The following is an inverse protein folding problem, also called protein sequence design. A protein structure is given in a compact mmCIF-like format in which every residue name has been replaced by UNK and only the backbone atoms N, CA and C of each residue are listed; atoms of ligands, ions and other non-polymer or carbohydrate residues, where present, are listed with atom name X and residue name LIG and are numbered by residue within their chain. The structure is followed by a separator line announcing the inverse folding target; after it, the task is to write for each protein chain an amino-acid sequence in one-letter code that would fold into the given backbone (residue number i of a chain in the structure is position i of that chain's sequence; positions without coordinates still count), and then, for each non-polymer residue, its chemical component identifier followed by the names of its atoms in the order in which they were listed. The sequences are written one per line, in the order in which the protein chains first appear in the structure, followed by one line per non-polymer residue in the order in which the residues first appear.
data_IF_902218456457
#
_entry.id   IF_902218456457
#
_cell.length_a   1.000
_cell.length_b   1.000
_cell.length_c   1.000
_cell.angle_alpha   90.00
_cell.angle_beta   90.00
_cell.angle_gamma   90.00
#
_symmetry.space_group_name_H-M   'P 1'
#
loop_
_entity.id
_entity.type
_entity.pdbx_description
1 polymer ?
#
# COMPACT_ATOMS: atom_id res chain seq x y z
N UNK A 1 23.77 0.27 -21.40
CA UNK A 1 22.87 -0.34 -20.72
C UNK A 1 21.96 0.37 -21.29
N UNK A 2 21.25 0.95 -22.40
CA UNK A 2 20.78 2.09 -23.07
C UNK A 2 19.02 1.14 -23.40
N UNK A 3 17.81 1.51 -23.28
CA UNK A 3 16.52 1.41 -23.43
C UNK A 3 16.91 1.02 -25.49
N UNK A 4 15.88 0.37 -25.73
CA UNK A 4 15.89 0.24 -27.35
C UNK A 4 14.39 0.19 -27.50
N UNK A 5 13.73 -0.27 -26.34
CA UNK A 5 12.22 -0.32 -27.07
C UNK A 5 11.22 -0.48 -25.65
N UNK A 6 10.25 -0.14 -25.44
CA UNK A 6 9.32 0.30 -24.55
C UNK A 6 8.06 -0.34 -24.95
N UNK A 7 7.49 -0.98 -24.10
CA UNK A 7 6.15 -1.76 -24.96
C UNK A 7 5.00 -1.83 -23.84
N UNK A 8 3.73 -1.44 -23.89
CA UNK A 8 2.70 -1.29 -23.08
C UNK A 8 1.74 -2.03 -23.45
N UNK A 9 1.53 -2.82 -22.08
CA UNK A 9 -0.29 -3.48 -22.69
C UNK A 9 -1.02 -3.09 -21.13
N UNK A 10 -2.21 -3.75 -21.46
CA UNK A 10 -3.62 -3.45 -20.69
C UNK A 10 -3.51 -5.22 -20.38
N UNK A 11 -4.31 -5.32 -19.23
CA UNK A 11 -5.15 -6.26 -18.76
C UNK A 11 -5.99 -6.18 -17.97
N UNK A 12 -7.13 -6.67 -17.62
CA UNK A 12 -7.98 -6.95 -16.38
C UNK A 12 -7.73 -8.02 -16.10
N UNK A 13 -7.71 -8.35 -14.41
CA UNK A 13 -6.90 -9.23 -13.75
C UNK A 13 -8.40 -9.31 -12.57
N UNK A 14 -9.36 -10.56 -13.07
CA UNK A 14 -10.16 -10.55 -12.25
C UNK A 14 -10.09 -11.05 -10.20
N UNK A 15 -10.69 -10.28 -9.56
CA UNK A 15 -10.78 -10.53 -8.22
C UNK A 15 -10.61 -11.52 -7.46
N UNK A 16 -9.61 -12.68 -6.81
CA UNK A 16 -9.58 -14.21 -6.82
C UNK A 16 -10.61 -13.94 -5.09
N UNK A 17 -11.67 -14.56 -5.43
CA UNK A 17 -12.75 -15.11 -4.43
C UNK A 17 -13.22 -13.20 -4.14
N UNK A 18 -13.58 -12.55 -5.29
CA UNK A 18 -13.66 -11.15 -5.37
C UNK A 18 -15.39 -11.20 -4.91
N UNK A 19 -16.38 -9.75 -4.86
CA UNK A 19 -15.19 -8.46 -4.65
C UNK A 19 -14.50 -8.22 -3.56
N UNK A 20 -13.54 -7.78 -3.88
CA UNK A 20 -12.59 -6.97 -2.28
C UNK A 20 -13.59 -5.56 -2.02
N UNK A 21 -13.96 -5.83 -0.85
CA UNK A 21 -15.01 -4.65 -0.53
C UNK A 21 -13.90 -3.56 0.54
N UNK A 22 -13.98 -2.44 -0.09
CA UNK A 22 -13.50 -1.60 0.96
C UNK A 22 -14.27 -0.64 1.57
N UNK A 23 -14.07 0.32 2.40
CA UNK A 23 -15.07 1.68 3.23
C UNK A 23 -15.57 2.45 1.85
N UNK A 24 -15.16 2.51 1.14
CA UNK A 24 -15.63 3.51 0.15
C UNK A 24 -15.82 2.77 -1.89
N UNK A 25 -15.24 1.33 -1.81
CA UNK A 25 -15.46 0.61 -2.91
C UNK A 25 -15.90 -0.85 -3.07
N UNK A 26 -15.95 -1.32 -4.21
CA UNK A 26 -16.60 -3.10 -4.18
C UNK A 26 -15.32 -3.00 -5.32
N UNK A 27 -14.37 -3.96 -5.65
CA UNK A 27 -13.59 -4.41 -6.93
C UNK A 27 -13.73 -5.60 -7.39
N UNK A 28 -14.32 -6.03 -8.69
CA UNK A 28 -14.16 -6.87 -9.21
C UNK A 28 -13.59 -7.36 -9.95
N UNK A 29 -12.26 -6.58 -10.41
CA UNK A 29 -11.36 -6.63 -11.47
C UNK A 29 -10.65 -5.07 -11.46
N UNK A 30 -9.38 -5.72 -11.87
CA UNK A 30 -8.62 -4.92 -11.55
C UNK A 30 -7.70 -4.11 -12.81
N UNK A 31 -7.85 -3.46 -13.19
CA UNK A 31 -7.37 -2.48 -15.08
C UNK A 31 -5.54 -2.62 -14.40
N UNK A 32 -5.16 -3.50 -14.83
CA UNK A 32 -3.64 -3.19 -14.95
C UNK A 32 -2.72 -2.97 -16.25
N UNK A 33 -1.67 -2.34 -15.81
CA UNK A 33 -1.18 -1.85 -17.18
C UNK A 33 0.20 -2.27 -17.08
N UNK A 34 1.08 -3.18 -17.81
CA UNK A 34 2.05 -4.08 -17.84
C UNK A 34 3.37 -2.98 -18.71
N UNK A 35 4.28 -2.60 -18.45
CA UNK A 35 5.63 -2.35 -19.11
C UNK A 35 6.26 -2.82 -19.27
N UNK A 36 7.06 -3.21 -20.70
CA UNK A 36 8.15 -4.23 -20.69
C UNK A 36 9.37 -3.23 -21.32
N UNK A 37 10.38 -3.36 -20.81
CA UNK A 37 11.50 -2.52 -21.51
C UNK A 37 12.49 -3.55 -21.84
N UNK A 38 13.16 -3.13 -22.97
CA UNK A 38 14.27 -3.82 -23.88
C UNK A 38 15.49 -3.03 -23.91
N UNK A 39 16.41 -3.56 -23.49
CA UNK A 39 17.89 -2.72 -23.56
C UNK A 39 18.26 -3.20 -24.81
N UNK A 40 19.32 -2.50 -25.73
CA UNK A 40 19.99 -2.26 -26.27
C UNK A 40 21.56 -4.10 -26.49
N UNK A 41 21.43 -4.03 -25.37
CA UNK A 41 21.99 -5.93 -25.10
C UNK A 41 20.73 -6.87 -25.33
N UNK A 42 19.75 -6.84 -25.35
CA UNK A 42 18.64 -7.33 -25.62
C UNK A 42 18.06 -8.43 -24.25
N UNK A 43 18.18 -7.61 -22.92
CA UNK A 43 17.98 -7.65 -21.89
C UNK A 43 16.04 -6.87 -21.80
N UNK A 44 15.24 -7.84 -20.83
CA UNK A 44 14.30 -7.78 -20.34
C UNK A 44 13.66 -7.39 -18.83
N UNK A 45 13.31 -6.27 -18.81
CA UNK A 45 12.55 -5.77 -17.68
C UNK A 45 11.12 -5.96 -17.80
N UNK A 46 10.45 -5.86 -16.60
CA UNK A 46 8.93 -6.02 -16.90
C UNK A 46 8.50 -5.37 -15.66
N UNK A 47 7.61 -4.29 -15.63
CA UNK A 47 6.69 -3.69 -14.33
C UNK A 47 5.53 -3.76 -14.44
N UNK A 48 5.00 -2.67 -13.52
CA UNK A 48 3.21 -3.25 -13.41
C UNK A 48 3.13 -1.87 -12.58
N UNK A 49 1.59 -1.03 -13.12
CA UNK A 49 0.86 -0.10 -12.46
C UNK A 49 -0.27 -0.67 -12.80
N UNK A 50 -0.96 -0.97 -11.09
CA UNK A 50 -2.15 -1.32 -11.13
C UNK A 50 -3.16 -0.61 -10.08
N UNK A 51 -3.34 0.85 -10.71
CA UNK A 51 -4.39 1.71 -9.89
C UNK A 51 -5.82 1.15 -9.13
N UNK A 52 -6.14 1.07 -8.11
CA UNK A 52 -7.34 -0.20 -7.81
C UNK A 52 -8.56 1.72 -8.15
N UNK A 53 -8.21 2.53 -8.17
CA UNK A 53 -9.45 3.63 -8.91
C UNK A 53 -9.05 4.74 -8.09
N UNK A 54 -9.96 6.12 -8.80
CA UNK A 54 -9.71 6.93 -8.45
C UNK A 54 -9.88 7.74 -7.04
N UNK A 55 -10.95 6.79 -6.42
CA UNK A 55 -11.77 6.82 -5.42
C UNK A 55 -10.51 6.61 -4.01
N UNK A 56 -9.33 5.42 -4.55
CA UNK A 56 -8.91 5.50 -3.37
C UNK A 56 -7.46 6.11 -3.42
N UNK A 57 -7.12 6.53 -4.54
CA UNK A 57 -5.80 7.56 -4.95
C UNK A 57 -5.80 8.19 -5.91
N UNK A 58 -5.06 9.46 -6.19
CA UNK A 58 -5.29 10.45 -7.48
C UNK A 58 -4.43 9.76 -8.95
N UNK A 59 -5.05 8.49 -8.79
CA UNK A 59 -4.45 7.34 -9.85
C UNK A 59 -5.82 6.54 -10.46
N UNK A 60 -5.74 6.72 -11.86
CA UNK A 60 -6.31 5.68 -12.41
C UNK A 60 -6.03 5.08 -13.79
N UNK A 61 -5.82 3.58 -13.99
CA UNK A 61 -5.14 2.67 -15.33
C UNK A 61 -5.20 3.48 -16.37
N UNK A 62 -6.00 4.47 -17.19
CA UNK A 62 -6.14 4.97 -17.81
C UNK A 62 -5.48 6.33 -17.92
N UNK A 63 -4.89 7.25 -16.60
CA UNK A 63 -4.18 8.47 -16.87
C UNK A 63 -3.01 7.58 -16.56
N UNK A 64 -2.56 6.12 -16.20
CA UNK A 64 -1.18 5.52 -15.86
C UNK A 64 -1.11 5.55 -17.59
N UNK A 65 -1.71 4.78 -18.19
CA UNK A 65 -1.42 4.79 -19.97
C UNK A 65 -1.18 5.95 -20.39
N UNK A 66 -2.43 7.09 -20.36
CA UNK A 66 -1.52 8.55 -21.13
C UNK A 66 -0.60 8.76 -20.73
N UNK A 67 -0.24 9.14 -19.29
CA UNK A 67 1.19 9.38 -18.72
C UNK A 67 1.92 8.83 -19.47
N UNK A 68 2.06 7.19 -19.93
CA UNK A 68 3.34 6.33 -20.17
C UNK A 68 3.52 7.02 -21.71
N UNK A 69 2.41 7.03 -22.09
CA UNK A 69 2.23 7.13 -23.74
C UNK A 69 3.28 9.05 -23.82
N UNK A 70 3.15 9.87 -22.95
CA UNK A 70 3.55 10.88 -22.98
C UNK A 70 5.21 10.65 -22.93
N UNK A 71 6.01 9.47 -21.63
CA UNK A 71 7.13 10.24 -21.44
C UNK A 71 7.66 8.67 -22.11
N UNK A 72 7.14 7.82 -22.35
CA UNK A 72 8.09 6.65 -22.93
C UNK A 72 9.05 6.69 -24.38
N UNK A 73 8.39 7.58 -25.37
CA UNK A 73 8.89 7.97 -26.49
C UNK A 73 10.55 8.57 -25.93
N UNK A 74 10.33 9.16 -25.08
CA UNK A 74 11.69 10.43 -24.59
C UNK A 74 12.55 9.10 -23.79
N UNK A 75 12.38 8.37 -23.93
CA UNK A 75 13.29 7.38 -22.79
C UNK A 75 14.04 6.28 -23.99
N UNK A 76 13.74 6.27 -25.07
CA UNK A 76 14.02 5.43 -26.19
C UNK A 76 15.80 6.05 -26.04
N UNK A 77 17.12 5.13 -25.98
CA UNK A 77 18.53 5.32 -25.65
C UNK A 77 18.75 5.99 -24.58
N UNK A 78 18.17 6.25 -23.81
CA UNK A 78 17.86 6.26 -22.09
C UNK A 78 19.12 5.46 -21.26
N UNK A 79 19.97 5.54 -20.75
CA UNK A 79 20.63 4.50 -19.36
C UNK A 79 19.09 3.75 -18.54
N UNK A 80 18.99 2.82 -18.33
CA UNK A 80 18.56 1.82 -17.20
C UNK A 80 18.50 2.46 -16.13
N UNK A 81 19.40 2.97 -15.94
CA UNK A 81 19.82 3.69 -14.05
C UNK A 81 18.86 4.05 -14.00
N UNK A 82 18.24 3.33 -12.37
CA UNK A 82 16.68 3.61 -12.21
C UNK A 82 16.87 5.58 -11.55
N UNK A 83 17.96 5.81 -10.84
CA UNK A 83 18.24 7.53 -10.39
C UNK A 83 18.02 8.17 -11.38
N UNK A 84 19.03 7.91 -12.28
CA UNK A 84 19.09 9.09 -13.88
C UNK A 84 17.74 8.93 -14.37
N UNK A 85 17.20 7.75 -14.96
CA UNK A 85 16.07 7.76 -15.55
C UNK A 85 14.68 7.92 -14.97
N UNK A 86 14.45 8.20 -13.29
CA UNK A 86 13.74 8.58 -12.58
C UNK A 86 13.41 10.21 -13.14
N UNK A 87 14.87 10.66 -12.76
CA UNK A 87 15.13 12.29 -12.95
C UNK A 87 14.64 13.00 -14.31
N UNK A 88 14.96 12.00 -15.01
CA UNK A 88 14.45 12.21 -16.93
C UNK A 88 12.92 12.42 -16.80
N UNK A 89 12.48 11.06 -16.34
CA UNK A 89 10.58 10.83 -16.31
C UNK A 89 10.60 12.50 -15.59
N UNK A 90 10.63 12.59 -14.45
CA UNK A 90 10.24 14.08 -13.43
C UNK A 90 10.73 15.27 -14.39
N UNK A 91 11.43 15.17 -15.33
CA UNK A 91 11.35 16.47 -16.38
C UNK A 91 10.63 16.47 -17.44
N UNK A 92 10.04 15.31 -18.25
CA UNK A 92 9.00 15.37 -19.02
C UNK A 92 7.52 15.40 -18.42
N UNK A 93 7.32 14.89 -17.31
CA UNK A 93 6.11 15.12 -16.71
C UNK A 93 5.88 15.19 -15.25
N UNK A 94 5.60 15.84 -14.30
CA UNK A 94 5.63 16.47 -13.49
C UNK A 94 4.27 15.51 -12.69
N UNK A 95 4.57 14.72 -11.41
CA UNK A 95 3.42 14.28 -10.79
C UNK A 95 3.86 12.72 -11.45
N UNK A 96 2.55 12.21 -11.14
CA UNK A 96 2.27 10.49 -12.13
C UNK A 96 2.99 9.50 -11.68
N UNK A 97 3.56 9.87 -10.63
CA UNK A 97 4.25 8.83 -9.74
C UNK A 97 4.17 7.18 -10.13
N UNK A 98 2.55 6.95 -9.72
CA UNK A 98 2.09 6.01 -10.11
C UNK A 98 2.58 5.21 -11.52
N UNK A 99 2.25 6.05 -12.87
CA UNK A 99 3.01 5.11 -14.53
C UNK A 99 4.52 5.35 -14.14
N UNK A 100 4.84 6.53 -13.62
CA UNK A 100 6.15 6.19 -13.70
C UNK A 100 6.98 5.00 -12.89
N UNK A 101 6.20 4.30 -11.84
CA UNK A 101 6.76 3.00 -11.33
C UNK A 101 6.40 2.17 -11.89
N UNK A 102 5.96 1.82 -13.20
CA UNK A 102 5.65 0.86 -14.00
C UNK A 102 7.37 0.82 -14.75
N UNK A 103 7.81 1.78 -15.17
CA UNK A 103 9.08 2.14 -15.82
C UNK A 103 10.56 1.75 -15.51
N UNK A 104 10.05 2.58 -13.64
CA UNK A 104 11.12 2.08 -12.80
C UNK A 104 11.20 0.76 -12.48
N UNK A 105 10.30 0.05 -12.10
CA UNK A 105 10.50 -1.88 -11.81
C UNK A 105 10.52 -2.06 -13.16
N UNK A 106 10.64 -1.90 -13.73
CA UNK A 106 10.99 -2.80 -15.30
C UNK A 106 12.47 -2.23 -15.27
N UNK A 107 12.76 -1.10 -15.26
CA UNK A 107 14.65 -1.03 -14.97
C UNK A 107 15.56 -1.55 -14.18
N UNK A 108 15.00 -1.12 -12.59
CA UNK A 108 15.16 -2.51 -11.82
C UNK A 108 15.51 -4.12 -12.26
N UNK A 109 14.34 -3.98 -12.74
CA UNK A 109 14.12 -5.98 -13.15
C UNK A 109 15.67 -5.83 -14.07
N UNK A 110 15.29 -5.08 -15.11
CA UNK A 110 16.57 -5.30 -16.34
C UNK A 110 18.07 -5.36 -15.99
N UNK A 111 18.28 -4.05 -14.97
CA UNK A 111 19.18 -4.11 -14.37
C UNK A 111 19.14 -4.84 -13.44
N UNK A 112 18.70 -5.67 -12.46
CA UNK A 112 18.78 -6.67 -11.94
C UNK A 112 19.58 -7.83 -12.36
N UNK A 113 18.70 -8.40 -13.70
CA UNK A 113 18.96 -9.72 -14.90
C UNK A 113 20.23 -8.91 -15.31
N UNK A 114 20.99 -7.92 -15.63
CA UNK A 114 22.20 -7.45 -16.58
C UNK A 114 23.40 -7.61 -15.46
N UNK A 115 23.29 -7.05 -14.44
CA UNK A 115 24.39 -7.60 -12.93
C UNK A 115 23.95 -8.60 -12.42
N UNK A 116 23.19 -9.77 -13.02
CA UNK A 116 23.09 -10.82 -12.27
C UNK A 116 22.93 -10.84 -10.48
N UNK A 117 22.47 -9.72 -10.44
CA UNK A 117 21.53 -9.46 -8.51
C UNK A 117 20.19 -9.35 -8.66
N UNK A 118 19.73 -9.80 -7.37
CA UNK A 118 18.56 -9.82 -7.30
C UNK A 118 18.09 -7.96 -6.37
N UNK A 119 16.81 -7.38 -7.29
CA UNK A 119 16.60 -6.25 -6.87
C UNK A 119 16.67 -5.98 -5.02
N UNK A 120 16.30 -7.03 -4.12
CA UNK A 120 16.76 -6.65 -3.06
C UNK A 120 18.56 -6.42 -2.36
N UNK A 121 19.50 -6.96 -3.50
CA UNK A 121 20.77 -6.97 -3.20
C UNK A 121 21.32 -5.17 -3.96
N UNK A 122 20.21 -4.92 -4.92
CA UNK A 122 20.78 -3.24 -5.46
C UNK A 122 20.38 -2.80 -4.53
N UNK A 123 19.15 -2.57 -4.20
CA UNK A 123 18.57 -1.85 -2.73
C UNK A 123 18.93 -1.54 -1.43
N UNK A 124 20.29 -2.04 -1.77
CA UNK A 124 20.80 -2.82 -0.09
C UNK A 124 21.19 -3.78 0.84
N UNK A 125 20.79 -4.52 0.27
CA UNK A 125 20.45 -6.50 0.99
C UNK A 125 19.06 -6.65 1.35
N UNK A 126 19.07 -7.69 2.05
CA UNK A 126 17.80 -7.91 2.41
C UNK A 126 17.87 -8.00 3.70
N UNK A 127 16.82 -7.25 4.57
CA UNK A 127 16.84 -7.29 5.82
C UNK A 127 16.27 -8.83 6.64
N UNK A 128 15.66 -9.70 5.91
CA UNK A 128 14.99 -10.26 6.02
C UNK A 128 14.92 -11.50 5.05
N UNK A 129 15.14 -12.73 5.64
CA UNK A 129 15.13 -14.00 4.45
C UNK A 129 13.70 -14.49 3.99
N UNK A 130 13.15 -14.30 4.79
CA UNK A 130 11.77 -14.90 5.15
C UNK A 130 10.51 -13.54 5.67
N UNK A 131 10.01 -12.89 4.59
CA UNK A 131 9.10 -11.99 5.54
C UNK A 131 7.19 -12.79 5.93
N UNK A 132 7.16 -12.88 6.77
CA UNK A 132 6.13 -13.13 7.17
C UNK A 132 4.53 -12.64 6.57
N UNK A 133 4.06 -13.24 6.08
CA UNK A 133 2.34 -13.07 5.36
C UNK A 133 1.48 -12.31 6.42
N UNK A 134 0.51 -12.11 6.03
CA UNK A 134 -0.53 -10.69 6.78
C UNK A 134 -2.22 -11.31 6.10
N UNK A 135 -2.90 -11.59 6.76
CA UNK A 135 -4.36 -11.56 5.82
C UNK A 135 -5.46 -10.26 5.57
N UNK A 136 -5.55 -9.60 4.60
CA UNK A 136 -6.80 -8.54 5.05
C UNK A 136 -8.18 -8.89 4.37
N UNK A 137 -9.06 -8.64 5.43
CA UNK A 137 -10.48 -9.08 5.53
C UNK A 137 -11.24 -7.82 4.49
N UNK A 138 -12.19 -8.32 4.22
CA UNK A 138 -13.13 -7.17 3.41
C UNK A 138 -14.15 -6.43 4.82
N UNK A 139 -14.59 -5.47 4.21
CA UNK A 139 -15.69 -5.18 5.00
C UNK A 139 -17.07 -5.90 4.95
N UNK A 140 -17.31 -6.56 6.24
CA UNK A 140 -18.52 -7.44 6.47
C UNK A 140 -19.17 -7.22 7.74
N UNK A 141 -20.21 -8.03 7.47
CA UNK A 141 -20.98 -7.94 9.28
C UNK A 141 -20.17 -8.22 10.29
N UNK A 142 -20.23 -8.10 11.20
CA UNK A 142 -19.34 -8.57 13.17
C UNK A 142 -19.47 -10.61 12.56
N UNK A 143 -20.13 -11.32 12.80
CA UNK A 143 -19.80 -12.44 12.62
C UNK A 143 -19.54 -13.00 10.92
N UNK A 144 -19.86 -12.30 10.19
CA UNK A 144 -18.60 -12.52 9.27
C UNK A 144 -17.22 -12.42 9.38
N UNK A 145 -16.99 -11.50 9.32
CA UNK A 145 -15.41 -11.38 9.85
C UNK A 145 -15.03 -11.96 11.07
N UNK A 146 -15.74 -12.41 12.44
CA UNK A 146 -14.84 -13.53 12.88
C UNK A 146 -15.21 -14.47 12.31
N UNK A 147 -16.16 -14.87 11.33
CA UNK A 147 -15.85 -16.91 10.69
C UNK A 147 -14.38 -16.60 9.79
N UNK A 148 -14.35 -15.45 8.85
CA UNK A 148 -13.05 -15.09 8.38
C UNK A 148 -12.08 -15.47 9.24
N UNK A 149 -12.07 -14.72 10.48
CA UNK A 149 -10.64 -14.35 11.62
C UNK A 149 -10.72 -15.66 12.08
N UNK A 150 -11.46 -16.53 12.48
CA UNK A 150 -11.20 -17.98 12.44
C UNK A 150 -10.64 -18.81 11.83
N UNK A 151 -11.40 -18.94 10.50
CA UNK A 151 -10.41 -19.71 9.61
C UNK A 151 -8.70 -18.79 8.95
N UNK A 152 -8.73 -18.17 9.36
CA UNK A 152 -7.15 -17.44 8.95
C UNK A 152 -6.62 -17.71 10.13
N UNK A 153 -6.62 -17.86 11.51
CA UNK A 153 -6.15 -18.30 12.45
C UNK A 153 -5.88 -19.15 12.27
N UNK A 154 -6.18 -20.39 12.19
CA UNK A 154 -6.87 -22.11 11.79
C UNK A 154 -5.24 -22.23 10.25
N UNK A 155 -5.40 -21.22 9.68
CA UNK A 155 -4.24 -20.92 8.51
C UNK A 155 -3.32 -20.78 8.74
N UNK A 156 -3.15 -20.39 10.19
CA UNK A 156 -1.62 -19.90 10.83
C UNK A 156 -1.07 -18.48 10.24
N UNK A 157 -1.81 -17.40 10.23
CA UNK A 157 -1.62 -15.87 9.68
C UNK A 157 -1.21 -15.78 11.53
N UNK A 158 0.33 -15.02 10.91
CA UNK A 158 0.56 -14.07 12.50
C UNK A 158 0.10 -13.18 12.46
N UNK A 159 -0.44 -12.29 11.66
CA UNK A 159 -1.20 -11.03 11.64
C UNK A 159 -2.24 -10.90 10.20
N UNK A 160 -3.36 -10.36 11.07
CA UNK A 160 -4.55 -9.56 10.50
C UNK A 160 -4.52 -8.14 10.22
N UNK A 161 -5.27 -7.36 9.20
CA UNK A 161 -5.55 -6.87 8.80
C UNK A 161 -7.36 -6.46 8.56
N UNK A 162 -7.56 -6.01 9.36
CA UNK A 162 -9.59 -5.81 9.33
C UNK A 162 -9.78 -4.89 8.58
N UNK A 163 -10.70 -4.09 7.70
CA UNK A 163 -11.11 -3.69 7.24
C UNK A 163 -12.33 -3.19 7.69
N UNK A 164 -12.57 -1.63 8.08
CA UNK A 164 -13.52 -0.54 9.10
C UNK A 164 -13.96 0.40 7.94
N UNK A 165 -14.69 1.02 8.43
CA UNK A 165 -15.19 2.47 7.94
C UNK A 165 -16.63 1.89 6.65
N UNK A 166 -16.92 2.96 6.41
CA UNK A 166 -18.12 3.45 5.44
C UNK A 166 -19.28 3.04 5.61
N UNK A 167 -19.19 3.02 7.07
CA UNK A 167 -20.59 2.55 8.33
C UNK A 167 -20.64 2.92 9.60
N UNK A 168 -21.78 2.95 10.48
CA UNK A 168 -22.24 3.29 11.37
C UNK A 168 -20.49 2.98 12.20
N UNK A 169 -19.82 4.06 12.99
CA UNK A 169 -18.91 3.48 13.87
C UNK A 169 -18.95 2.67 15.31
N UNK A 170 -20.33 2.52 15.87
CA UNK A 170 -20.99 1.04 16.25
C UNK A 170 -20.36 -0.53 15.60
N UNK A 171 -20.75 -0.45 15.01
CA UNK A 171 -20.22 -1.77 13.91
C UNK A 171 -18.83 -2.40 13.85
N UNK A 172 -18.01 -1.00 13.38
CA UNK A 172 -16.91 -1.28 13.54
C UNK A 172 -16.05 -1.61 14.78
N UNK A 173 -16.76 -1.14 15.93
CA UNK A 173 -15.68 -1.05 17.61
C UNK A 173 -16.41 -2.53 17.96
N UNK A 174 -17.82 -3.05 17.81
CA UNK A 174 -18.04 -4.57 17.50
C UNK A 174 -16.90 -4.88 17.43
N UNK A 175 -17.07 -5.34 15.50
CA UNK A 175 -16.01 -6.01 14.89
C UNK A 175 -14.68 -5.87 15.29
N UNK A 176 -13.77 -5.10 16.12
CA UNK A 176 -12.76 -4.58 16.73
C UNK A 176 -13.09 -6.07 18.05
N UNK A 177 -13.89 -5.38 19.14
CA UNK A 177 -14.08 -5.86 19.69
C UNK A 177 -14.03 -7.73 20.38
N UNK A 178 -15.05 -8.01 18.89
CA UNK A 178 -14.74 -10.06 18.40
C UNK A 178 -13.94 -10.56 17.99
N UNK A 179 -12.75 -9.29 17.04
CA UNK A 179 -11.97 -9.73 17.27
C UNK A 179 -10.98 -9.93 17.81
N UNK A 180 -10.70 -8.99 18.58
CA UNK A 180 -9.64 -8.86 20.18
C UNK A 180 -10.12 -9.91 21.13
N UNK A 181 -10.87 -10.37 21.33
CA UNK A 181 -11.45 -11.56 22.27
C UNK A 181 -10.75 -12.53 21.31
N UNK A 182 -11.14 -13.10 20.24
CA UNK A 182 -10.27 -14.07 19.36
C UNK A 182 -8.97 -14.37 19.48
N UNK A 183 -7.97 -13.32 19.00
CA UNK A 183 -6.86 -13.37 19.30
C UNK A 183 -5.98 -13.19 20.16
N UNK A 184 -6.76 -12.71 21.19
CA UNK A 184 -6.07 -12.88 22.72
C UNK A 184 -5.08 -13.71 23.31
N UNK A 185 -4.17 -13.53 23.50
CA UNK A 185 -3.19 -14.45 24.24
C UNK A 185 -2.85 -15.93 22.92
N UNK A 186 -2.81 -15.38 21.55
CA UNK A 186 -1.99 -15.93 20.57
C UNK A 186 -1.31 -15.83 20.20
N UNK A 187 -0.88 -14.43 20.12
CA UNK A 187 0.62 -13.84 19.83
C UNK A 187 0.29 -12.78 18.15
N UNK A 188 -0.79 -12.65 17.79
CA UNK A 188 -1.71 -12.20 16.09
C UNK A 188 -1.85 -10.94 16.44
N UNK A 189 -0.72 -10.31 15.54
CA UNK A 189 -0.90 -9.19 15.62
C UNK A 189 -2.16 -8.35 15.22
N UNK A 190 -2.84 -7.27 15.13
CA UNK A 190 -4.19 -6.73 14.47
C UNK A 190 -3.47 -5.47 14.09
N UNK A 191 -3.87 -4.91 12.83
CA UNK A 191 -4.27 -3.55 12.12
C UNK A 191 -5.52 -3.49 12.43
N UNK A 192 -6.31 -2.58 12.29
CA UNK A 192 -7.77 -2.11 11.68
C UNK A 192 -7.33 -0.75 10.74
N UNK A 193 -7.52 -1.10 9.56
CA UNK A 193 -7.42 -0.24 8.70
C UNK A 193 -9.09 0.27 7.94
N UNK A 194 -9.18 1.61 8.10
CA UNK A 194 -10.42 2.59 7.69
C UNK A 194 -10.51 3.38 6.18
N UNK A 195 -9.05 3.08 5.88
CA UNK A 195 -9.01 3.75 4.48
C UNK A 195 -9.32 4.76 4.59
N UNK A 196 -8.88 5.97 5.30
CA UNK A 196 -9.50 7.04 5.39
C UNK A 196 -11.12 7.44 5.73
N UNK A 197 -12.01 6.09 6.11
CA UNK A 197 -13.02 6.28 6.11
C UNK A 197 -13.81 6.65 7.31
N UNK A 198 -12.66 7.19 8.67
CA UNK A 198 -13.52 7.33 9.50
C UNK A 198 -13.18 9.20 9.54
N UNK A 199 -14.22 10.18 10.20
CA UNK A 199 -14.10 10.94 11.03
C UNK A 199 -13.02 10.71 11.92
N UNK A 200 -12.76 12.07 12.36
CA UNK A 200 -11.78 12.47 13.83
C UNK A 200 -12.82 11.57 15.37
N UNK A 201 -13.57 12.22 14.85
CA UNK A 201 -14.16 11.88 15.81
C UNK A 201 -14.52 10.42 16.26
N UNK A 202 -14.53 9.44 15.24
CA UNK A 202 -15.17 8.30 15.04
C UNK A 202 -14.13 7.61 15.13
N UNK A 203 -12.69 8.16 14.90
CA UNK A 203 -11.27 7.35 15.16
C UNK A 203 -10.74 7.36 17.04
N UNK A 204 -10.91 8.79 17.68
CA UNK A 204 -10.91 8.53 18.63
C UNK A 204 -11.97 7.81 19.58
N UNK A 205 -13.34 7.73 18.98
CA UNK A 205 -14.29 6.60 20.21
C UNK A 205 -13.69 5.43 20.16
N UNK A 206 -13.65 4.73 18.24
CA UNK A 206 -12.95 3.89 18.42
C UNK A 206 -11.75 3.45 19.53
N UNK A 207 -10.85 4.33 19.40
CA UNK A 207 -9.83 3.90 20.56
C UNK A 207 -10.17 3.98 21.93
N UNK A 208 -11.00 4.45 22.50
CA UNK A 208 -11.23 4.87 23.71
C UNK A 208 -12.26 3.42 24.05
N UNK A 209 -13.55 3.06 22.95
CA UNK A 209 -13.75 2.14 23.69
C UNK A 209 -13.34 0.19 23.34
N UNK A 210 -12.20 0.43 23.08
CA UNK A 210 -11.93 -0.93 22.18
C UNK A 210 -10.11 -0.74 23.12
N UNK A 211 -9.99 0.11 24.75
CA UNK A 211 -8.61 -0.02 25.02
C UNK A 211 -7.85 -0.89 25.55
N UNK A 212 -8.10 -2.08 25.69
CA UNK A 212 -8.15 -3.44 26.04
C UNK A 212 -7.68 -4.31 24.67
N UNK A 213 -7.92 -3.89 23.39
CA UNK A 213 -7.76 -4.34 22.13
C UNK A 213 -6.20 -3.69 21.87
N UNK A 214 -5.07 -4.77 21.50
CA UNK A 214 -3.93 -4.25 20.79
C UNK A 214 -3.99 -4.34 19.22
N UNK A 215 -4.27 -3.28 18.85
CA UNK A 215 -4.33 -2.75 17.70
C UNK A 215 -3.43 -1.56 17.45
N UNK A 216 -3.27 -1.77 15.37
CA UNK A 216 -2.49 -0.20 14.75
C UNK A 216 -4.09 -0.17 14.21
N UNK A 217 -4.01 1.60 14.28
CA UNK A 217 -4.71 2.55 13.62
C UNK A 217 -4.06 2.50 11.93
N UNK A 218 -4.62 2.23 11.10
CA UNK A 218 -4.19 2.01 9.77
C UNK A 218 -4.86 2.89 9.00
N UNK A 219 -4.63 4.14 8.32
CA UNK A 219 -4.66 5.26 7.54
C UNK A 219 -6.61 5.53 8.44
N UNK A 220 -6.47 6.24 9.44
CA UNK A 220 -7.88 6.27 10.14
C UNK A 220 -8.64 7.32 9.07
N UNK A 221 -8.09 8.49 9.04
CA UNK A 221 -8.64 9.79 8.79
C UNK A 221 -8.33 10.02 7.64
N UNK A 222 -9.13 10.73 6.61
CA UNK A 222 -8.26 11.20 5.13
C UNK A 222 -7.24 12.12 4.80
N UNK A 223 -6.98 13.44 5.92
CA UNK A 223 -5.78 13.89 5.79
C UNK A 223 -5.01 13.95 7.19
N UNK A 224 -3.49 14.42 6.78
CA UNK A 224 -2.21 14.07 7.40
C UNK A 224 -2.68 15.13 9.03
N UNK A 225 -3.46 16.35 8.95
CA UNK A 225 -3.71 16.95 9.49
C UNK A 225 -5.40 17.08 10.77
N UNK A 226 -5.79 15.70 10.15
CA UNK A 226 -6.58 15.15 11.03
C UNK A 226 -5.65 13.95 12.18
N UNK A 227 -5.00 13.50 11.52
CA UNK A 227 -4.10 11.89 12.14
C UNK A 227 -3.25 12.97 13.14
N UNK A 228 -2.86 14.24 12.68
CA UNK A 228 -2.14 15.23 13.83
C UNK A 228 -3.14 15.39 15.19
N UNK A 229 -4.50 15.26 14.73
CA UNK A 229 -5.18 16.11 15.40
C UNK A 229 -5.50 14.95 16.46
N UNK A 230 -5.86 13.92 15.89
CA UNK A 230 -6.55 12.74 16.84
C UNK A 230 -5.10 11.77 17.64
N UNK A 231 -4.27 12.47 17.34
CA UNK A 231 -2.67 11.60 18.24
C UNK A 231 -2.86 11.83 19.28
N UNK A 232 -2.91 13.41 19.72
CA UNK A 232 -3.16 13.14 21.36
C UNK A 232 -4.29 12.50 22.43
N UNK A 233 -5.19 11.99 21.40
CA UNK A 233 -6.31 11.95 21.82
C UNK A 233 -6.60 10.37 21.93
N UNK A 234 -5.72 9.60 21.36
CA UNK A 234 -5.48 7.96 21.51
C UNK A 234 -4.75 7.28 21.73
N UNK A 235 -4.86 6.23 22.18
CA UNK A 235 -4.26 5.33 23.12
C UNK A 235 -3.26 4.58 21.94
N UNK A 236 -3.92 3.82 21.05
CA UNK A 236 -3.50 3.09 19.97
C UNK A 236 -2.15 3.80 19.16
N UNK A 237 -1.28 3.01 18.57
CA UNK A 237 -0.42 3.70 17.53
C UNK A 237 -1.09 3.55 15.81
N UNK A 238 -0.81 4.62 15.49
CA UNK A 238 -1.41 4.93 13.95
C UNK A 238 -0.19 4.63 12.62
N UNK A 239 -0.47 3.85 11.44
CA UNK A 239 -0.06 3.70 10.30
C UNK A 239 -0.63 4.67 9.61
N UNK A 240 0.02 5.39 8.65
CA UNK A 240 -0.13 5.96 7.38
C UNK A 240 0.02 5.45 6.36
N UNK A 241 -0.88 5.02 5.51
CA UNK A 241 -0.70 4.24 3.87
C UNK A 241 -1.20 5.26 3.06
N UNK A 242 -2.50 5.94 2.47
CA UNK A 242 -2.72 6.76 1.52
C UNK A 242 -1.72 8.25 1.51
N UNK A 243 -1.98 8.62 2.95
CA UNK A 243 -0.90 10.02 3.20
C UNK A 243 0.67 9.86 2.68
N UNK A 244 0.97 8.87 2.59
CA UNK A 244 2.94 8.50 2.51
C UNK A 244 2.75 8.66 0.92
N UNK A 245 2.33 9.73 -0.07
CA UNK A 245 2.78 9.93 -1.11
C UNK A 245 4.06 10.14 -1.27
N UNK A 246 5.28 10.86 -0.62
CA UNK A 246 6.25 11.07 -0.94
C UNK A 246 7.21 11.23 0.52
N UNK A 247 8.63 11.31 0.21
CA UNK A 247 9.19 11.50 1.22
C UNK A 247 8.81 13.11 2.62
N UNK A 248 8.34 13.77 1.61
CA UNK A 248 8.45 15.09 2.47
C UNK A 248 7.47 15.09 3.17
N UNK A 249 6.22 14.11 2.87
CA UNK A 249 5.12 13.84 3.62
C UNK A 249 5.19 13.23 4.66
N UNK A 250 6.01 11.91 4.30
CA UNK A 250 6.85 11.07 5.73
C UNK A 250 7.34 12.20 6.38
N UNK A 251 8.08 12.88 6.22
CA UNK A 251 9.25 13.72 7.23
C UNK A 251 8.11 14.86 8.02
N UNK A 252 7.44 15.41 6.90
CA UNK A 252 6.23 15.34 7.92
C UNK A 252 5.53 15.35 9.44
N UNK A 253 4.91 14.39 8.83
CA UNK A 253 4.22 13.60 9.72
C UNK A 253 4.88 13.42 11.25
N UNK A 254 6.23 12.71 10.88
CA UNK A 254 7.07 12.22 11.59
C UNK A 254 7.56 13.58 12.27
N UNK A 255 7.83 14.44 12.12
CA UNK A 255 8.44 15.75 13.00
C UNK A 255 6.92 16.54 13.80
N UNK A 256 5.79 16.31 12.93
CA UNK A 256 4.65 16.46 13.67
C UNK A 256 4.57 15.67 14.76
N UNK A 257 4.72 14.17 14.68
CA UNK A 257 4.13 13.01 15.55
C UNK A 257 5.57 12.92 16.15
N UNK A 258 6.27 13.46 17.08
CA UNK A 258 7.40 13.37 18.14
C UNK A 258 7.42 12.23 18.66
N UNK A 259 5.77 11.61 19.08
CA UNK A 259 5.75 10.79 19.92
C UNK A 259 5.10 9.44 19.22
N UNK A 260 5.08 9.55 17.57
CA UNK A 260 4.13 8.23 16.93
C UNK A 260 5.29 7.57 16.76
N UNK A 261 4.68 6.33 17.32
CA UNK A 261 5.38 4.68 17.74
C UNK A 261 5.62 4.13 16.32
N UNK A 262 4.82 5.00 14.98
CA UNK A 262 4.88 4.61 13.61
C UNK A 262 6.21 4.52 13.16
N UNK A 263 7.14 5.93 13.30
CA UNK A 263 8.53 6.12 13.04
C UNK A 263 9.70 4.81 13.73
N UNK A 264 9.11 4.35 14.78
CA UNK A 264 10.21 2.84 15.18
C UNK A 264 10.00 2.33 13.65
N UNK A 265 10.86 2.87 12.81
CA UNK A 265 11.64 1.98 11.56
C UNK A 265 13.04 1.81 12.18
N UNK A 266 13.45 0.54 13.31
CA UNK A 266 14.69 0.43 13.63
C UNK A 266 14.54 -0.17 15.50
N UNK A 267 13.41 -0.01 15.87
CA UNK A 267 12.99 -0.94 17.25
C UNK A 267 12.10 -2.53 17.19
N UNK A 268 12.76 -3.06 17.43
CA UNK A 268 12.22 -4.66 17.23
C UNK A 268 10.92 -4.77 17.88
N UNK A 269 9.44 -5.11 17.08
CA UNK A 269 8.24 -5.94 17.58
C UNK A 269 8.63 -7.26 17.31
#
# INVERSE_FOLDING_TARGET
MEISEIHIYQHNLPVKNGPYTMAHAKVYEVDTTLVKVITKSGHVGWGETCPVGPTYAEAHAKGARAALEVIAPDLIGCTIEPKILHTKMDSLLKGHNYAKAAIDIAAHDALGKILNRSISSLLGGAKHQVVPSYYATGVGSPDEIVNIVKEKIAEGYPRLQIKVGGRPIEVDIEVIKKVGELIKGKGIRMAVDANRGWATRDAIRASRECPEVPFVMEQPCDTIEDLIKIRPQISHPIFMDENSTSLNTVISAVGCCIRCKVCNFGKRY
#
